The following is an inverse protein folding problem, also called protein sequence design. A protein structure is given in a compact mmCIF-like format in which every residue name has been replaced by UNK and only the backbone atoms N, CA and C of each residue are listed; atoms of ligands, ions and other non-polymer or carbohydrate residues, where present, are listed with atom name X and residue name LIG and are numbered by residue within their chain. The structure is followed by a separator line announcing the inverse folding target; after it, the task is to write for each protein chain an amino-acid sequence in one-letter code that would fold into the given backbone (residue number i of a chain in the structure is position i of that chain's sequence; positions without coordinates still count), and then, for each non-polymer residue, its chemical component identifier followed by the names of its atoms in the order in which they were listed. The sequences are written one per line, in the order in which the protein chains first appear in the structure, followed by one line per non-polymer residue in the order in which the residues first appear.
data_IF_603776886405
#
_entry.id   IF_603776886405
#
_cell.length_a   1.000
_cell.length_b   1.000
_cell.length_c   1.000
_cell.angle_alpha   90.00
_cell.angle_beta   90.00
_cell.angle_gamma   90.00
#
_symmetry.space_group_name_H-M   'P 1'
#
loop_
_entity.id
_entity.type
_entity.pdbx_description
1 polymer ?
#
# COMPACT_ATOMS: atom_id res chain seq x y z
N UNK A 1 6.91 21.78 4.02
CA UNK A 1 6.98 20.37 3.28
C UNK A 1 6.06 19.71 2.14
N UNK A 2 6.99 19.37 1.08
CA UNK A 2 6.15 18.69 0.03
C UNK A 2 5.11 18.34 0.67
N UNK A 3 3.90 18.87 -0.10
CA UNK A 3 2.55 17.74 -0.16
C UNK A 3 2.65 17.09 -1.34
N UNK A 4 3.25 15.47 -0.78
CA UNK A 4 3.62 14.37 -1.84
C UNK A 4 1.61 13.66 -1.45
N UNK A 5 1.52 13.25 -2.77
CA UNK A 5 0.05 12.56 -2.86
C UNK A 5 0.40 10.81 -2.49
N UNK A 6 -0.56 10.22 -2.26
CA UNK A 6 -0.03 8.83 -2.66
C UNK A 6 -1.26 8.28 -2.89
N UNK A 7 -1.32 7.99 -3.87
CA UNK A 7 -2.51 7.16 -5.16
C UNK A 7 -2.06 5.88 -5.03
N UNK A 8 -3.82 4.93 -4.55
CA UNK A 8 -4.35 3.26 -4.22
C UNK A 8 -4.52 3.56 -6.16
N UNK A 9 -4.31 2.90 -6.77
CA UNK A 9 -4.45 2.28 -7.85
C UNK A 9 -5.52 0.96 -7.74
N UNK A 10 -6.85 1.08 -7.43
CA UNK A 10 -7.26 0.00 -6.90
C UNK A 10 -7.92 -0.93 -8.48
N UNK A 11 -6.95 -2.50 -8.00
CA UNK A 11 -7.01 -3.00 -9.27
C UNK A 11 -7.28 -4.36 -8.68
N UNK A 12 -8.12 -4.87 -7.28
CA UNK A 12 -8.93 -6.28 -7.71
C UNK A 12 -10.12 -5.92 -8.63
N UNK A 13 -11.08 -7.20 -8.45
CA UNK A 13 -12.01 -7.07 -9.25
C UNK A 13 -13.32 -6.22 -8.12
N UNK A 14 -13.11 -6.49 -6.83
CA UNK A 14 -14.20 -5.92 -5.80
C UNK A 14 -12.90 -5.37 -5.00
N UNK A 15 -14.24 -4.27 -4.25
CA UNK A 15 -13.31 -3.38 -3.17
C UNK A 15 -13.90 -4.32 -1.92
N UNK A 16 -13.14 -5.52 -1.34
CA UNK A 16 -13.20 -6.25 -0.48
C UNK A 16 -13.43 -5.68 0.75
N UNK A 17 -13.60 -5.70 2.00
CA UNK A 17 -13.68 -5.48 3.31
C UNK A 17 -12.05 -5.37 3.76
N UNK A 18 -10.99 -6.33 3.27
CA UNK A 18 -9.71 -5.97 3.88
C UNK A 18 -9.06 -4.99 3.35
N UNK A 19 -9.81 -4.74 2.16
CA UNK A 19 -8.42 -4.06 0.93
C UNK A 19 -9.51 -2.19 1.87
N UNK A 20 -10.55 -2.31 2.25
CA UNK A 20 -11.54 -1.07 2.86
C UNK A 20 -10.59 -0.96 3.89
N UNK A 21 -10.24 -1.65 5.37
CA UNK A 21 -9.43 -1.80 6.43
C UNK A 21 -7.92 -1.16 6.50
N UNK A 22 -7.38 -1.87 4.98
CA UNK A 22 -5.86 -1.15 4.88
C UNK A 22 -6.24 0.43 4.54
N UNK A 23 -7.08 0.86 3.12
CA UNK A 23 -7.24 2.30 2.92
C UNK A 23 -7.48 3.06 4.00
N UNK A 24 -8.78 2.76 4.86
CA UNK A 24 -8.50 3.06 6.29
C UNK A 24 -7.04 3.34 6.99
N UNK A 25 -6.28 2.38 7.38
CA UNK A 25 -5.51 2.24 7.71
C UNK A 25 -4.35 2.96 7.07
N UNK A 26 -3.86 3.21 5.85
CA UNK A 26 -3.25 4.14 4.84
C UNK A 26 -3.62 5.90 5.24
N UNK A 27 -5.18 5.93 5.59
CA UNK A 27 -5.22 7.43 5.71
C UNK A 27 -4.96 7.70 6.96
N UNK A 28 -5.01 7.20 8.29
CA UNK A 28 -4.20 7.36 9.47
C UNK A 28 -2.75 7.43 9.42
N UNK A 29 -2.04 6.57 8.28
CA UNK A 29 -0.61 7.29 8.19
C UNK A 29 -0.57 8.54 7.56
N UNK A 30 -1.08 8.49 6.17
CA UNK A 30 -0.52 9.89 5.49
C UNK A 30 -1.28 11.01 5.64
N UNK A 31 -2.43 10.75 6.18
CA UNK A 31 -3.97 11.90 6.01
C UNK A 31 -4.63 11.90 5.06
N UNK A 32 -6.27 12.04 5.06
CA UNK A 32 -6.88 12.14 3.92
C UNK A 32 -6.93 12.74 2.59
N UNK A 33 -6.16 13.92 3.43
CA UNK A 33 -6.01 15.19 2.26
C UNK A 33 -4.82 14.61 1.06
N UNK A 34 -3.97 13.96 1.75
CA UNK A 34 -2.26 13.16 1.01
C UNK A 34 -3.02 12.02 0.40
N UNK A 35 -4.19 11.58 0.18
CA UNK A 35 -4.54 10.19 -0.14
C UNK A 35 -5.30 10.17 -1.14
N UNK A 36 -5.20 9.46 -2.55
CA UNK A 36 -6.07 8.94 -3.30
C UNK A 36 -6.41 7.87 -3.80
N UNK A 37 -7.66 7.96 -4.12
CA UNK A 37 -8.40 6.53 -4.91
C UNK A 37 -8.04 6.40 -6.11
N UNK A 38 -7.79 5.56 -7.01
CA UNK A 38 -8.21 5.33 -8.15
C UNK A 38 -8.87 4.34 -8.63
N UNK A 39 -9.92 4.00 -9.82
CA UNK A 39 -10.29 3.08 -10.52
C UNK A 39 -11.14 2.30 -9.25
N UNK A 40 -11.77 3.35 -8.76
CA UNK A 40 -12.59 2.85 -8.03
C UNK A 40 -14.35 2.56 -8.74
N UNK A 41 -14.73 1.77 -8.33
CA UNK A 41 -16.34 1.81 -9.00
C UNK A 41 -17.30 2.47 -8.24
N UNK A 42 -18.10 3.18 -9.09
CA UNK A 42 -19.40 4.36 -8.72
C UNK A 42 -19.72 3.30 -8.02
N UNK A 43 -20.36 2.50 -7.17
CA UNK A 43 -20.97 2.25 -6.06
C UNK A 43 -20.16 1.96 -4.79
N UNK A 44 -18.50 2.04 -4.89
CA UNK A 44 -18.33 2.05 -3.82
C UNK A 44 -17.41 3.06 -3.43
N UNK A 45 -17.78 4.33 -3.99
CA UNK A 45 -16.92 5.44 -3.81
C UNK A 45 -17.53 6.18 -2.68
N UNK A 46 -18.27 6.04 -1.93
CA UNK A 46 -19.19 6.35 -0.47
C UNK A 46 -18.46 5.63 0.24
N UNK A 47 -17.88 4.74 -0.42
CA UNK A 47 -16.99 3.81 0.93
C UNK A 47 -15.44 4.43 1.59
N UNK A 48 -15.55 5.15 0.13
CA UNK A 48 -13.96 5.28 0.54
C UNK A 48 -13.62 6.92 0.76
N UNK A 49 -14.53 8.15 0.37
CA UNK A 49 -14.51 9.35 0.38
C UNK A 49 -14.21 9.95 1.95
N UNK A 50 -14.72 9.40 3.03
CA UNK A 50 -14.16 9.42 4.16
C UNK A 50 -12.58 9.53 4.53
N UNK A 51 -11.77 8.48 3.75
CA UNK A 51 -10.81 8.00 4.12
C UNK A 51 -9.56 8.89 2.66
N UNK A 52 -10.17 9.46 1.75
CA UNK A 52 -9.32 10.20 1.09
C UNK A 52 -10.21 10.56 -0.41
N UNK A 53 -9.41 11.02 -1.32
CA UNK A 53 -10.39 11.39 -2.40
C UNK A 53 -10.20 10.19 -3.42
N UNK A 54 -11.10 10.32 -3.84
CA UNK A 54 -11.73 9.22 -4.43
C UNK A 54 -12.34 9.78 -6.06
N UNK A 55 -11.56 8.81 -7.06
CA UNK A 55 -11.54 9.04 -8.56
C UNK A 55 -11.99 7.54 -9.05
N UNK A 56 -13.46 7.69 -10.02
CA UNK A 56 -14.00 6.56 -10.38
C UNK A 56 -13.13 5.97 -11.86
N UNK A 57 -12.50 7.31 -12.57
CA UNK A 57 -11.64 6.83 -13.16
C UNK A 57 -10.32 6.76 -12.92
N UNK A 58 -9.75 5.44 -13.62
CA UNK A 58 -8.40 4.95 -13.61
C UNK A 58 -7.15 5.65 -13.49
N UNK A 59 -6.25 6.02 -12.79
CA UNK A 59 -5.05 6.87 -12.19
C UNK A 59 -4.62 7.25 -13.57
N UNK A 60 -4.63 6.76 -14.88
CA UNK A 60 -4.10 6.84 -16.81
C UNK A 60 -5.13 7.98 -16.53
N UNK A 61 -6.36 8.62 -16.80
CA UNK A 61 -6.84 9.54 -16.93
C UNK A 61 -6.48 10.64 -16.30
N UNK A 62 -5.62 10.87 -15.26
CA UNK A 62 -5.05 11.69 -14.39
C UNK A 62 -3.89 12.91 -15.06
N UNK A 63 -3.88 13.82 -15.06
CA UNK A 63 -2.68 14.81 -15.42
C UNK A 63 -1.71 14.80 -14.51
N UNK A 64 -0.85 14.01 -14.12
CA UNK A 64 0.38 13.76 -12.67
C UNK A 64 1.63 14.16 -13.37
N UNK A 65 2.31 15.21 -12.49
CA UNK A 65 3.79 14.36 -13.46
C UNK A 65 4.69 14.24 -12.12
N UNK A 66 6.31 14.19 -12.37
CA UNK A 66 6.85 14.12 -10.89
C UNK A 66 6.25 13.01 -9.99
N UNK A 67 5.87 11.77 -10.81
CA UNK A 67 5.43 10.79 -10.07
C UNK A 67 6.61 9.49 -10.62
N UNK A 68 6.19 8.52 -8.85
CA UNK A 68 6.94 7.49 -8.75
C UNK A 68 5.81 6.56 -8.50
N UNK A 69 6.21 5.15 -9.62
CA UNK A 69 5.51 3.92 -8.93
C UNK A 69 6.03 3.15 -8.05
N UNK A 70 5.92 2.88 -6.80
CA UNK A 70 6.57 1.89 -6.21
C UNK A 70 6.45 0.23 -6.62
N UNK A 71 6.98 -0.61 -7.38
CA UNK A 71 7.42 -1.72 -7.58
C UNK A 71 8.18 -2.55 -7.23
N UNK A 72 8.14 -3.62 -6.82
CA UNK A 72 9.22 -5.01 -6.46
C UNK A 72 10.16 -5.11 -7.08
N UNK A 73 10.13 -5.01 -8.35
CA UNK A 73 10.92 -5.31 -9.60
C UNK A 73 11.35 -4.16 -10.07
N UNK A 74 11.37 -3.07 -9.74
CA UNK A 74 12.03 -2.49 -9.86
C UNK A 74 13.25 -2.31 -9.56
N UNK A 75 14.50 -1.72 -10.37
CA UNK A 75 15.59 -1.97 -10.07
C UNK A 75 16.38 -1.29 -9.11
N UNK A 76 15.97 0.10 -8.41
CA UNK A 76 16.79 0.76 -7.42
C UNK A 76 15.57 0.66 -6.63
N UNK A 77 16.21 1.21 -5.01
CA UNK A 77 15.72 1.73 -3.75
C UNK A 77 15.05 2.92 -3.95
N UNK A 78 14.19 3.28 -3.11
CA UNK A 78 13.76 4.12 -3.10
C UNK A 78 14.58 4.94 -1.74
N UNK A 79 15.39 6.42 -2.10
CA UNK A 79 15.80 6.98 -1.16
C UNK A 79 15.14 8.11 -0.79
N UNK A 80 15.68 8.89 0.39
CA UNK A 80 14.95 10.27 0.69
C UNK A 80 15.74 11.38 0.00
N UNK A 81 16.65 11.46 -1.03
CA UNK A 81 16.88 12.29 -1.78
C UNK A 81 16.35 12.23 -3.15
N UNK A 82 15.71 11.21 -3.79
CA UNK A 82 15.01 10.82 -4.83
C UNK A 82 13.57 11.23 -4.60
N UNK A 83 12.95 10.50 -3.12
CA UNK A 83 11.63 11.06 -2.88
C UNK A 83 11.24 12.51 -2.97
N UNK A 84 12.32 13.29 -3.05
CA UNK A 84 12.14 14.82 -2.96
C UNK A 84 11.69 15.28 -3.93
N UNK A 85 11.94 14.36 -5.32
CA UNK A 85 11.45 15.12 -6.17
C UNK A 85 10.27 14.30 -7.16
N UNK A 86 9.45 13.45 -6.21
CA UNK A 86 8.08 13.41 -6.60
C UNK A 86 6.90 13.92 -6.18
N UNK A 87 6.18 14.52 -6.40
CA UNK A 87 4.84 14.65 -5.97
C UNK A 87 3.86 13.92 -5.65
N UNK A 88 4.06 12.74 -6.46
CA UNK A 88 3.06 11.61 -6.29
C UNK A 88 3.75 10.15 -6.31
N UNK A 89 3.47 9.57 -5.17
CA UNK A 89 3.44 8.25 -5.38
C UNK A 89 2.63 7.29 -5.70
N UNK A 90 2.97 6.30 -6.23
CA UNK A 90 1.22 5.48 -6.72
C UNK A 90 1.88 3.56 -6.11
N UNK A 91 0.59 3.06 -6.02
CA UNK A 91 0.74 1.74 -5.23
C UNK A 91 -0.33 1.38 -6.11
N UNK A 92 -0.29 0.09 -6.37
CA UNK A 92 -0.86 -1.41 -7.13
C UNK A 92 -2.14 -1.49 -5.64
N UNK A 93 -3.30 -1.43 -5.55
CA UNK A 93 -4.34 -1.29 -4.62
C UNK A 93 -4.59 -2.96 -4.64
N UNK A 94 -3.35 -3.83 -4.79
CA UNK A 94 -3.55 -5.68 -4.94
C UNK A 94 -4.09 -6.63 -3.40
N UNK A 95 -4.50 -7.52 -3.29
CA UNK A 95 -4.51 -8.22 -2.65
C UNK A 95 -2.99 -9.07 -2.64
N UNK A 96 -2.18 -9.23 -2.08
CA UNK A 96 -1.27 -10.29 -2.29
C UNK A 96 -1.07 -11.82 -2.56
N UNK A 97 -0.45 -12.10 -3.42
CA UNK A 97 -0.39 -13.55 -3.48
C UNK A 97 0.94 -14.10 -2.87
N UNK A 98 0.37 -15.42 -2.61
CA UNK A 98 1.77 -16.28 -2.24
C UNK A 98 1.74 -17.93 -2.65
N UNK A 99 2.68 -17.97 -3.63
CA UNK A 99 3.82 -17.20 -3.71
C UNK A 99 3.87 -15.90 -4.69
N UNK A 100 4.36 -14.82 -4.41
CA UNK A 100 4.65 -13.64 -5.13
C UNK A 100 4.41 -13.77 -6.67
N UNK A 101 3.08 -12.98 -7.59
CA UNK A 101 3.04 -13.10 -9.22
C UNK A 101 3.50 -11.97 -9.85
N UNK A 102 4.07 -11.05 -8.96
CA UNK A 102 4.84 -9.74 -10.35
C UNK A 102 3.72 -8.78 -10.72
N UNK A 103 2.14 -9.26 -9.76
CA UNK A 103 0.99 -8.24 -10.21
C UNK A 103 1.16 -6.61 -10.22
N UNK A 104 2.02 -6.16 -9.81
CA UNK A 104 2.61 -4.58 -9.74
C UNK A 104 2.91 -4.14 -11.34
N UNK A 105 3.93 -4.76 -11.50
CA UNK A 105 4.95 -4.72 -12.54
C UNK A 105 3.92 -4.94 -13.99
N UNK A 106 2.53 -6.06 -14.12
CA UNK A 106 2.31 -7.09 -15.33
C UNK A 106 0.78 -5.66 -14.95
N UNK A 107 -0.22 -5.80 -14.16
CA UNK A 107 -1.11 -4.69 -14.19
C UNK A 107 -1.20 -3.42 -13.89
N UNK A 108 -0.31 -2.64 -13.50
CA UNK A 108 0.18 -1.64 -13.02
C UNK A 108 1.38 -0.65 -14.32
N UNK A 109 2.59 -1.28 -13.62
CA UNK A 109 3.71 -0.20 -14.37
C UNK A 109 4.08 -0.36 -15.57
N UNK A 110 3.62 -1.41 -15.86
CA UNK A 110 4.28 -1.93 -17.82
C UNK A 110 3.05 -0.57 -18.88
N UNK A 111 1.96 -0.20 -17.94
CA UNK A 111 1.29 0.71 -18.98
C UNK A 111 1.90 2.60 -18.79
N UNK A 112 2.54 2.49 -17.52
CA UNK A 112 3.51 3.75 -17.68
C UNK A 112 5.00 4.10 -17.90
N UNK A 113 5.23 3.99 -18.77
CA UNK A 113 6.58 3.88 -19.07
C UNK A 113 7.54 5.11 -19.06
N UNK A 114 6.70 6.37 -18.55
CA UNK A 114 7.09 7.53 -18.53
C UNK A 114 7.14 7.85 -17.08
N UNK A 115 7.19 6.84 -15.85
CA UNK A 115 6.96 7.56 -15.09
C UNK A 115 8.49 6.32 -14.02
N UNK A 116 8.75 7.25 -13.22
CA UNK A 116 9.89 6.67 -12.86
C UNK A 116 9.17 5.70 -11.92
N UNK A 117 10.37 4.42 -11.55
CA UNK A 117 9.75 3.50 -10.46
C UNK A 117 11.26 3.20 -9.47
N UNK A 118 10.53 2.86 -8.31
CA UNK A 118 11.43 2.17 -7.28
C UNK A 118 10.79 1.03 -6.48
N UNK A 119 11.76 0.47 -5.61
CA UNK A 119 11.39 -0.43 -4.72
C UNK A 119 11.39 -0.04 -3.36
N UNK A 120 11.00 -0.72 -2.87
CA UNK A 120 10.63 -1.11 -1.10
C UNK A 120 12.11 -1.95 -0.47
N UNK A 121 12.63 -2.69 -1.07
CA UNK A 121 13.65 -3.77 -0.79
C UNK A 121 12.72 -5.08 -1.84
N UNK A 122 12.97 -6.26 -1.53
CA UNK A 122 12.45 -7.59 -2.52
C UNK A 122 11.36 -8.06 -1.94
N UNK A 123 11.31 -7.99 -0.98
CA UNK A 123 10.06 -8.22 -0.05
C UNK A 123 8.85 -7.99 -0.41
N UNK A 124 7.58 -8.76 -0.07
CA UNK A 124 6.75 -8.14 -0.61
C UNK A 124 6.02 -8.14 0.66
N UNK A 125 5.32 -6.73 0.81
CA UNK A 125 4.59 -5.74 1.58
C UNK A 125 3.38 -5.46 1.09
N UNK A 126 2.25 -5.67 2.36
CA UNK A 126 1.14 -5.28 2.27
C UNK A 126 0.53 -3.93 1.56
N UNK A 127 -0.53 -3.18 1.31
CA UNK A 127 -0.32 -1.91 0.77
C UNK A 127 -0.44 -0.70 1.73
N UNK A 128 -0.57 -0.91 2.96
CA UNK A 128 -0.54 -0.27 3.66
C UNK A 128 1.04 -0.01 5.18
N UNK A 129 2.00 -1.48 4.88
CA UNK A 129 3.33 -1.03 5.14
C UNK A 129 4.13 -0.48 3.95
N UNK A 130 3.89 -0.85 2.34
CA UNK A 130 4.36 -0.18 1.58
C UNK A 130 4.19 1.26 1.73
N UNK A 131 2.79 1.90 1.82
CA UNK A 131 2.89 3.07 1.90
C UNK A 131 3.36 3.94 3.08
N UNK A 132 3.31 3.26 4.27
CA UNK A 132 4.16 3.86 5.21
C UNK A 132 5.81 3.39 4.97
N UNK A 133 7.00 2.74 4.79
CA UNK A 133 7.59 2.62 4.05
C UNK A 133 8.17 3.87 3.16
N UNK A 134 7.41 4.11 2.49
CA UNK A 134 7.25 5.45 1.35
C UNK A 134 7.26 6.61 1.84
N UNK A 135 6.09 7.13 3.47
CA UNK A 135 6.09 7.85 3.94
C UNK A 135 7.37 8.25 4.38
N UNK A 136 7.63 7.08 5.56
CA UNK A 136 9.08 7.44 6.29
C UNK A 136 10.24 7.85 5.37
N UNK A 137 10.50 7.43 4.67
CA UNK A 137 11.51 7.26 3.11
C UNK A 137 11.14 8.88 2.95
N UNK A 138 10.33 9.44 2.73
CA UNK A 138 9.95 10.95 2.13
C UNK A 138 9.99 11.88 3.36
N UNK A 139 9.75 11.40 4.56
CA UNK A 139 10.07 12.23 5.45
C UNK A 139 11.81 12.43 5.99
N UNK A 140 12.77 11.30 5.33
CA UNK A 140 13.94 11.36 5.79
C UNK A 140 14.34 10.06 5.98
N UNK A 141 13.62 9.38 6.39
CA UNK A 141 14.51 8.03 6.96
C UNK A 141 14.87 7.25 6.21
N UNK A 142 16.56 6.28 6.19
CA UNK A 142 17.06 5.72 5.21
C UNK A 142 16.32 4.65 5.43
N UNK A 143 15.94 3.33 4.12
CA UNK A 143 15.39 2.18 4.25
C UNK A 143 15.80 1.39 5.22
N UNK A 144 17.71 1.00 5.49
CA UNK A 144 18.39 0.56 6.24
C UNK A 144 17.89 0.73 7.93
N UNK A 145 17.19 1.77 8.42
CA UNK A 145 16.97 2.40 9.83
C UNK A 145 16.02 2.07 9.86
N UNK A 146 14.99 1.38 9.13
CA UNK A 146 14.02 0.49 9.53
C UNK A 146 14.10 -0.94 9.54
N UNK A 147 13.37 -1.45 10.73
CA UNK A 147 13.30 -2.36 11.04
C UNK A 147 11.99 -3.22 10.22
N UNK A 148 12.24 -4.53 9.63
CA UNK A 148 10.89 -5.29 9.40
C UNK A 148 10.71 -7.02 10.17
N UNK A 149 9.69 -7.32 9.91
CA UNK A 149 9.53 -8.66 10.23
C UNK A 149 8.88 -9.82 9.22
N UNK A 150 9.42 -10.55 9.04
CA UNK A 150 8.82 -11.55 7.58
C UNK A 150 7.87 -12.53 8.51
N UNK A 151 6.70 -12.43 7.63
CA UNK A 151 5.29 -13.36 7.89
C UNK A 151 5.03 -13.01 9.60
N UNK A 152 3.51 -12.50 9.59
CA UNK A 152 3.19 -12.92 10.99
C UNK A 152 2.44 -13.70 11.37
N UNK A 153 2.32 -14.28 12.38
CA UNK A 153 1.25 -15.14 12.48
C UNK A 153 -0.28 -14.63 13.50
N UNK A 154 -1.10 -14.85 13.15
CA UNK A 154 -2.41 -13.69 14.08
C UNK A 154 -2.77 -15.03 14.34
N UNK A 155 -3.27 -15.02 15.98
CA UNK A 155 -4.09 -16.14 16.72
C UNK A 155 -5.52 -16.09 16.60
N UNK A 156 -6.20 -16.92 16.10
CA UNK A 156 -7.39 -16.85 15.53
C UNK A 156 -8.36 -17.13 16.55
N UNK A 157 -7.91 -18.70 17.41
CA UNK A 157 -8.43 -19.71 18.23
C UNK A 157 -8.15 -20.14 19.20
N UNK A 158 -8.05 -21.31 20.00
CA UNK A 158 -7.35 -21.38 20.92
C UNK A 158 -6.10 -22.32 20.57
N UNK A 159 -6.18 -22.82 19.82
CA UNK A 159 -5.50 -23.68 18.77
C UNK A 159 -4.97 -23.66 17.21
N UNK A 160 -5.49 -22.37 16.95
CA UNK A 160 -6.15 -21.93 15.51
C UNK A 160 -4.54 -20.75 15.06
N UNK A 161 -4.37 -20.32 13.83
CA UNK A 161 -3.40 -19.35 13.59
C UNK A 161 -3.47 -19.46 12.31
N UNK A 162 -3.25 -18.35 11.59
CA UNK A 162 -3.16 -17.77 10.00
C UNK A 162 -2.16 -17.23 10.13
N UNK A 163 -1.42 -17.68 9.20
CA UNK A 163 0.35 -16.59 8.37
C UNK A 163 0.00 -15.66 7.91
N UNK A 164 0.22 -14.45 7.61
CA UNK A 164 0.59 -13.50 7.06
C UNK A 164 1.77 -13.25 6.02
N UNK A 165 2.28 -13.77 5.23
CA UNK A 165 3.65 -14.24 4.42
C UNK A 165 3.98 -12.78 4.15
N UNK A 166 4.10 -11.42 4.30
CA UNK A 166 4.06 -10.01 3.33
C UNK A 166 5.64 -9.71 5.02
N UNK A 167 6.16 -9.06 4.03
CA UNK A 167 6.85 -7.97 5.33
C UNK A 167 6.30 -7.11 5.65
N UNK A 168 6.45 -7.30 7.04
CA UNK A 168 5.48 -5.76 7.79
C UNK A 168 7.02 -5.10 8.94
N UNK A 169 6.64 -4.02 8.62
CA UNK A 169 7.85 -2.91 9.30
C UNK A 169 7.09 -2.81 10.46
N UNK A 170 8.18 -2.38 11.43
CA UNK A 170 7.74 -2.43 13.11
C UNK A 170 8.19 -1.17 13.33
N UNK A 171 6.85 -0.70 13.95
CA UNK A 171 6.75 0.48 14.58
C UNK A 171 6.55 -0.08 16.46
N UNK A 172 7.47 0.69 16.79
CA UNK A 172 8.10 0.65 18.20
C UNK A 172 7.77 -0.69 18.87
N UNK A 173 8.73 -1.45 17.85
CA UNK A 173 8.59 -3.13 18.03
C UNK A 173 8.05 -4.20 17.72
N UNK A 174 6.25 -3.18 16.69
CA UNK A 174 5.56 -4.10 16.58
C UNK A 174 4.90 -4.61 15.38
N UNK A 175 4.82 -5.45 14.43
CA UNK A 175 4.27 -5.24 13.58
C UNK A 175 2.91 -3.73 12.87
N UNK A 176 3.44 -3.15 11.88
CA UNK A 176 2.31 -2.41 11.35
C UNK A 176 1.16 -3.17 10.95
N UNK A 177 0.20 -3.77 11.28
CA UNK A 177 -0.96 -4.16 10.79
C UNK A 177 -2.45 -3.24 10.93
N UNK A 178 -3.16 -3.14 10.26
CA UNK A 178 -5.14 -2.79 10.74
C UNK A 178 -5.22 -3.73 11.60
N UNK A 179 -5.76 -2.74 12.81
CA UNK A 179 -6.83 -3.91 13.88
C UNK A 179 -7.56 -4.15 13.31
N UNK A 180 -8.07 -3.52 12.02
CA UNK A 180 -9.63 -4.70 11.39
C UNK A 180 -9.50 -5.40 10.93
N UNK A 181 -8.35 -5.74 10.34
CA UNK A 181 -7.99 -6.68 9.18
C UNK A 181 -7.87 -7.47 10.38
N UNK A 182 -7.31 -7.72 11.58
CA UNK A 182 -6.89 -8.75 12.80
C UNK A 182 -8.28 -8.83 13.14
N UNK A 183 -8.99 -8.27 13.24
CA UNK A 183 -10.10 -8.11 13.70
C UNK A 183 -11.07 -9.29 12.60
N UNK A 184 -11.04 -8.95 11.31
CA UNK A 184 -11.82 -9.19 10.02
C UNK A 184 -11.39 -10.87 10.32
N UNK A 185 -10.37 -11.09 10.22
CA UNK A 185 -9.52 -12.33 10.64
C UNK A 185 -10.34 -13.51 11.40
N UNK A 186 -10.44 -12.88 12.12
CA UNK A 186 -11.03 -13.63 13.55
C UNK A 186 -12.51 -14.07 13.40
N UNK A 187 -13.03 -12.87 13.00
CA UNK A 187 -14.45 -13.26 12.64
C UNK A 187 -15.03 -13.92 11.73
N UNK A 188 -14.15 -14.36 10.37
CA UNK A 188 -14.40 -14.71 9.56
C UNK A 188 -13.78 -16.36 9.26
N UNK A 189 -12.84 -16.59 10.17
CA UNK A 189 -12.70 -18.34 10.60
C UNK A 189 -12.58 -18.52 12.11
N UNK A 190 -14.08 -18.15 12.41
CA UNK A 190 -14.47 -18.70 13.82
C UNK A 190 -15.94 -19.07 14.06
N UNK A 191 -15.91 -20.19 12.65
CA UNK A 191 -16.89 -20.68 12.71
C UNK A 191 -16.45 -22.65 12.87
#
# INVERSE_FOLDING_TARGET
MSHQIYIIEHLEPKLWEWCIYEYEHVSKIVGKENLWFTNIKPEDENKLKKFGKVFTKPMKALKIENTCILDPEANELLNPQDAKNYDYFIFGGILGDYPPKKRTENELTKYFPQFEKRNLGKEQMATDNAIYVTHAIANGKKFEELKFQNTISIKLGKYEFTDLPYNYVLVNGKPLISKKVVKYLKDKEGF
#
